data_IF_850527192537
#
_entry.id   IF_850527192537
#
_cell.length_a   1.000
_cell.length_b   1.000
_cell.length_c   1.000
_cell.angle_alpha   90.00
_cell.angle_beta   90.00
_cell.angle_gamma   90.00
#
_symmetry.space_group_name_H-M   'P 1'
#
loop_
_entity.id
_entity.type
_entity.pdbx_description
1 polymer ?
#
# COMPACT_ATOMS: atom_id res chain seq x y z
N UNK A 1 -23.63 -27.53 45.41
CA UNK A 1 -23.05 -27.54 44.61
C UNK A 1 -24.27 -27.77 43.37
N UNK A 2 -24.61 -27.63 42.24
CA UNK A 2 -23.12 -26.95 41.57
C UNK A 2 -23.18 -25.81 40.45
N UNK A 3 -22.11 -25.67 40.21
CA UNK A 3 -21.93 -24.50 39.15
C UNK A 3 -22.28 -24.62 37.75
N UNK A 4 -22.84 -23.78 36.83
CA UNK A 4 -22.96 -23.67 35.84
C UNK A 4 -21.44 -23.82 34.78
N UNK A 5 -21.62 -24.55 33.96
CA UNK A 5 -19.81 -24.99 32.91
C UNK A 5 -20.21 -22.90 32.89
N UNK A 6 -19.54 -22.25 33.04
CA UNK A 6 -18.87 -21.09 31.95
C UNK A 6 -18.59 -21.38 30.55
N UNK A 7 -19.26 -21.28 29.73
CA UNK A 7 -18.46 -20.86 28.10
C UNK A 7 -17.45 -20.82 27.94
N UNK A 8 -16.64 -21.18 27.64
CA UNK A 8 -15.59 -21.03 27.07
C UNK A 8 -15.51 -20.25 25.87
N UNK A 9 -15.52 -18.75 25.57
CA UNK A 9 -15.61 -18.07 24.58
C UNK A 9 -14.23 -18.45 23.99
N UNK A 10 -13.91 -19.31 23.30
CA UNK A 10 -13.48 -18.94 22.25
C UNK A 10 -12.77 -18.00 20.85
N UNK A 11 -11.50 -17.58 21.81
CA UNK A 11 -10.66 -16.44 21.67
C UNK A 11 -10.94 -15.92 20.30
N UNK A 12 -11.97 -15.05 19.44
CA UNK A 12 -12.28 -15.31 18.34
C UNK A 12 -11.26 -14.77 17.13
N UNK A 13 -10.09 -15.62 16.87
CA UNK A 13 -9.19 -15.22 16.02
C UNK A 13 -9.46 -14.17 15.20
N UNK A 14 -8.76 -13.12 15.37
CA UNK A 14 -9.22 -12.01 14.88
C UNK A 14 -8.93 -12.22 12.94
N UNK A 15 -9.79 -11.51 12.12
CA UNK A 15 -9.90 -12.09 10.45
C UNK A 15 -8.17 -12.13 9.83
N UNK A 16 -8.23 -12.51 9.12
CA UNK A 16 -6.89 -12.18 8.50
C UNK A 16 -6.56 -10.72 7.41
N UNK A 17 -8.22 -10.51 7.21
CA UNK A 17 -7.53 -9.00 7.07
C UNK A 17 -6.99 -7.93 8.61
N UNK A 18 -7.76 -8.37 9.78
CA UNK A 18 -7.12 -7.71 10.41
C UNK A 18 -5.70 -7.86 11.38
N UNK A 19 -5.00 -8.90 10.27
CA UNK A 19 -4.06 -8.94 10.76
C UNK A 19 -2.54 -8.88 9.89
N UNK A 20 -3.20 -8.32 8.33
CA UNK A 20 -2.45 -8.03 7.38
C UNK A 20 -2.24 -6.08 7.70
N UNK A 21 -0.05 -6.04 8.33
CA UNK A 21 -0.52 -4.61 8.46
C UNK A 21 0.51 -3.68 7.11
N UNK A 22 1.17 -4.49 6.27
CA UNK A 22 2.08 -4.14 4.91
C UNK A 22 1.79 -5.29 4.24
N UNK A 23 1.98 -4.27 3.01
CA UNK A 23 2.27 -5.58 2.08
C UNK A 23 3.56 -4.85 0.94
N UNK A 24 4.21 -5.85 0.10
CA UNK A 24 4.60 -5.97 -0.83
C UNK A 24 4.23 -6.26 -1.77
N UNK A 25 5.23 -4.72 -2.82
CA UNK A 25 4.24 -4.41 -4.40
C UNK A 25 5.74 -4.22 -5.06
N UNK A 26 5.08 -4.67 -6.56
CA UNK A 26 6.17 -4.81 -7.27
C UNK A 26 5.53 -4.18 -8.28
N UNK A 27 6.02 -2.66 -8.91
CA UNK A 27 5.50 -2.04 -10.52
C UNK A 27 6.54 -2.40 -11.49
N UNK A 28 6.03 -2.83 -12.58
CA UNK A 28 6.69 -3.18 -13.62
C UNK A 28 6.09 -1.90 -14.95
N UNK A 29 6.82 -0.92 -15.67
CA UNK A 29 6.73 -0.25 -16.83
C UNK A 29 8.04 0.29 -16.99
N UNK A 30 8.16 0.10 -18.28
CA UNK A 30 9.06 1.36 -19.16
C UNK A 30 9.44 2.71 -17.89
N UNK A 31 10.60 2.96 -17.68
CA UNK A 31 11.32 3.84 -16.69
C UNK A 31 10.76 4.01 -15.27
N UNK A 32 10.00 3.54 -14.74
CA UNK A 32 9.14 3.33 -13.54
C UNK A 32 10.20 3.38 -12.42
N UNK A 33 11.48 2.55 -12.65
CA UNK A 33 12.15 2.70 -11.19
C UNK A 33 12.72 4.06 -11.04
N UNK A 34 13.43 4.59 -12.01
CA UNK A 34 13.99 6.11 -11.55
C UNK A 34 12.91 6.93 -10.89
N UNK A 35 11.22 6.81 -11.65
CA UNK A 35 10.58 7.42 -11.42
C UNK A 35 10.13 7.51 -9.64
N UNK A 36 10.21 5.97 -9.10
CA UNK A 36 9.64 5.54 -7.68
C UNK A 36 11.01 5.89 -6.98
N UNK A 37 12.42 5.51 -7.45
CA UNK A 37 13.26 6.45 -6.78
C UNK A 37 13.54 7.97 -6.32
N UNK A 38 13.38 8.57 -7.63
CA UNK A 38 12.24 9.64 -7.18
C UNK A 38 11.72 10.61 -6.12
N UNK A 39 10.93 9.63 -5.88
CA UNK A 39 9.84 9.88 -5.32
C UNK A 39 10.40 9.77 -3.93
N UNK A 40 10.73 8.46 -3.77
CA UNK A 40 11.24 8.20 -2.49
C UNK A 40 12.27 9.08 -1.90
N UNK A 41 13.33 9.54 -2.66
CA UNK A 41 14.37 10.26 -2.12
C UNK A 41 13.78 12.06 -2.07
N UNK A 42 12.77 12.49 -1.89
CA UNK A 42 12.15 13.40 -1.61
C UNK A 42 10.83 12.89 -0.34
N UNK A 43 10.74 13.86 0.43
CA UNK A 43 9.74 14.42 1.40
C UNK A 43 8.70 14.84 1.51
N UNK A 44 8.63 15.22 0.36
CA UNK A 44 7.30 15.81 -0.22
C UNK A 44 6.32 15.48 0.03
N UNK A 45 4.92 15.72 0.32
CA UNK A 45 3.08 14.75 1.01
C UNK A 45 2.91 14.62 -0.84
N UNK A 46 2.24 13.55 -0.97
CA UNK A 46 1.87 13.11 -1.94
C UNK A 46 0.44 12.81 -2.12
N UNK A 47 -0.07 14.37 -2.30
CA UNK A 47 -1.82 14.48 -2.26
C UNK A 47 -2.24 13.00 -3.52
N UNK A 48 -3.68 12.91 -3.26
CA UNK A 48 -4.60 11.88 -4.15
C UNK A 48 -5.65 12.29 -3.79
N UNK A 49 -6.87 12.24 -5.25
CA UNK A 49 -7.89 12.51 -4.74
C UNK A 49 -8.31 11.19 -4.49
N UNK A 50 -9.28 11.15 -3.93
CA UNK A 50 -10.07 10.01 -3.30
C UNK A 50 -11.25 10.46 -3.57
N UNK A 51 -11.90 9.83 -4.41
CA UNK A 51 -13.57 9.54 -5.14
C UNK A 51 -14.34 8.46 -3.15
N UNK A 52 -15.28 9.40 -3.54
CA UNK A 52 -16.12 8.65 -2.37
C UNK A 52 -17.77 8.85 -3.20
N UNK A 53 -18.48 8.00 -2.40
CA UNK A 53 -19.68 7.60 -2.68
C UNK A 53 -20.33 9.20 -1.63
N UNK A 54 -19.78 9.55 -0.51
CA UNK A 54 -19.73 11.15 0.35
C UNK A 54 -19.08 12.17 0.09
N UNK A 55 -19.01 12.03 -1.32
CA UNK A 55 -18.05 12.98 -1.68
C UNK A 55 -16.35 12.88 -2.28
N UNK A 56 -15.67 13.41 -2.82
CA UNK A 56 -13.96 13.79 -2.82
C UNK A 56 -13.40 14.07 -1.57
N UNK A 57 -12.26 13.69 -1.56
CA UNK A 57 -11.39 13.81 -0.41
C UNK A 57 -9.96 13.81 -1.23
N UNK A 58 -9.19 15.24 -0.73
CA UNK A 58 -7.47 14.48 -0.48
C UNK A 58 -6.90 13.98 0.45
N UNK A 59 -6.17 13.05 0.32
CA UNK A 59 -5.56 12.18 0.86
C UNK A 59 -3.63 12.39 0.73
N UNK A 60 -2.84 12.51 1.62
CA UNK A 60 -1.50 12.14 1.50
C UNK A 60 -1.34 10.63 1.88
N UNK A 61 -0.72 9.73 0.57
CA UNK A 61 -0.24 8.55 0.07
C UNK A 61 1.38 8.56 0.98
N UNK A 62 1.85 9.76 1.25
CA UNK A 62 3.55 9.41 1.88
C UNK A 62 3.44 8.76 3.19
N UNK A 63 2.67 8.64 4.09
CA UNK A 63 2.51 8.01 5.56
C UNK A 63 2.04 6.67 5.23
N UNK A 64 1.65 6.04 3.77
CA UNK A 64 1.56 4.95 3.76
C UNK A 64 2.79 3.95 3.18
N UNK A 65 3.64 4.76 2.34
CA UNK A 65 5.18 4.63 1.84
C UNK A 65 5.87 4.24 3.09
N UNK A 66 6.61 2.90 3.06
CA UNK A 66 7.14 2.36 4.21
C UNK A 66 8.67 2.57 3.71
N UNK A 67 8.98 2.01 2.73
CA UNK A 67 10.36 1.78 2.46
C UNK A 67 10.38 1.58 0.43
N UNK A 68 11.53 1.71 -0.08
CA UNK A 68 12.04 1.32 -1.39
C UNK A 68 13.06 -0.29 -1.23
N UNK A 69 12.26 -1.23 -1.94
CA UNK A 69 12.99 -2.69 -1.25
C UNK A 69 13.74 -2.52 -2.25
N UNK A 70 13.57 -2.53 -4.10
CA UNK A 70 14.81 -2.73 -4.86
C UNK A 70 13.90 -1.37 -5.95
N UNK A 71 15.07 -1.49 -6.48
CA UNK A 71 15.12 -0.56 -7.95
C UNK A 71 15.75 -0.75 -8.99
N UNK A 72 15.54 -1.39 -9.94
CA UNK A 72 15.79 -1.47 -11.57
C UNK A 72 14.86 -0.53 -12.64
N UNK A 73 15.38 0.12 -13.87
CA UNK A 73 15.11 0.53 -14.76
C UNK A 73 13.48 0.73 -14.99
N UNK A 74 13.17 -0.36 -15.38
CA UNK A 74 11.87 -0.51 -15.79
C UNK A 74 10.70 -1.88 -14.46
N UNK A 75 11.22 -1.58 -13.19
CA UNK A 75 11.15 -2.08 -12.28
C UNK A 75 11.10 -1.62 -10.34
N UNK A 76 10.40 -1.50 -10.13
CA UNK A 76 10.42 -1.35 -8.70
C UNK A 76 9.50 -1.81 -7.54
N UNK A 77 10.41 -2.47 -6.26
CA UNK A 77 9.65 -2.80 -5.17
C UNK A 77 9.43 -2.23 -4.19
N UNK A 78 8.37 -2.14 -3.25
CA UNK A 78 7.94 -1.15 -2.64
C UNK A 78 7.70 -2.11 -1.01
N UNK A 79 7.89 -1.68 -0.09
CA UNK A 79 6.91 -1.44 1.29
C UNK A 79 5.51 -0.82 1.41
N UNK A 80 4.70 -1.03 1.29
CA UNK A 80 3.49 0.11 2.00
C UNK A 80 2.62 -0.61 2.82
N UNK A 81 1.92 0.32 3.67
CA UNK A 81 1.42 0.07 4.69
C UNK A 81 -0.25 -0.92 3.59
N UNK A 82 -0.50 -1.36 4.50
CA UNK A 82 -1.84 -2.44 4.21
C UNK A 82 -2.72 -2.91 5.53
N UNK A 83 -4.21 -3.23 4.81
CA UNK A 83 -5.18 -3.52 6.12
C UNK A 83 -5.94 -3.02 6.03
N UNK A 84 -7.02 -2.73 7.27
CA UNK A 84 -8.11 -2.40 7.11
C UNK A 84 -8.13 -0.80 7.26
N UNK A 85 -6.96 -0.26 8.46
CA UNK A 85 -6.88 0.85 8.88
C UNK A 85 -5.97 1.94 7.79
N UNK A 86 -5.39 1.38 7.42
CA UNK A 86 -4.60 2.11 6.44
C UNK A 86 -4.08 1.16 5.19
N UNK A 87 -4.57 1.63 4.13
CA UNK A 87 -4.04 0.95 2.63
C UNK A 87 -3.45 1.60 1.29
N UNK A 88 -2.53 1.46 1.12
CA UNK A 88 -2.44 1.83 -0.03
C UNK A 88 -2.64 1.24 -1.05
N UNK A 89 -3.64 1.82 -2.31
CA UNK A 89 -3.99 1.88 -3.42
C UNK A 89 -3.28 1.99 -4.55
N UNK A 90 -2.40 0.37 -5.02
CA UNK A 90 -1.35 0.63 -5.98
C UNK A 90 -2.17 1.26 -7.47
N UNK A 91 -3.47 1.67 -7.53
CA UNK A 91 -4.04 2.95 -8.74
C UNK A 91 -3.52 4.17 -8.50
N UNK A 92 -3.85 4.19 -7.04
CA UNK A 92 -3.53 5.75 -6.43
C UNK A 92 -2.25 6.12 -6.13
N UNK A 93 -1.07 5.20 -5.91
CA UNK A 93 0.09 5.56 -5.70
C UNK A 93 0.64 5.64 -7.33
N UNK A 94 0.15 5.10 -8.10
CA UNK A 94 0.79 5.54 -9.67
C UNK A 94 0.06 6.50 -10.24
N UNK A 95 -1.39 7.38 -9.98
CA UNK A 95 -1.40 8.41 -10.39
C UNK A 95 -0.79 9.56 -9.34
N UNK A 96 -0.07 9.07 -8.21
CA UNK A 96 0.42 10.58 -7.56
C UNK A 96 1.80 10.20 -7.96
N UNK A 97 2.85 9.21 -8.66
CA UNK A 97 3.51 9.45 -9.27
C UNK A 97 3.99 10.06 -10.46
N UNK A 98 2.94 9.59 -11.29
CA UNK A 98 3.03 10.52 -12.53
C UNK A 98 2.70 12.27 -12.26
N UNK A 99 1.71 12.38 -11.05
CA UNK A 99 2.10 13.96 -11.01
C UNK A 99 3.34 14.44 -10.42
N UNK A 100 3.94 13.35 -9.35
CA UNK A 100 4.92 14.10 -8.68
C UNK A 100 6.21 14.32 -9.54
N UNK A 101 6.17 12.96 -9.76
CA UNK A 101 7.94 12.89 -10.92
C UNK A 101 7.64 13.36 -12.55
N UNK A 102 6.61 13.55 -13.11
CA UNK A 102 6.46 13.84 -14.73
C UNK A 102 6.42 12.56 -15.25
N UNK A 103 6.46 11.15 -14.10
CA UNK A 103 6.17 10.09 -15.02
C UNK A 103 4.94 10.06 -15.74
N UNK A 104 5.02 9.28 -17.13
CA UNK A 104 4.19 9.34 -18.31
C UNK A 104 3.11 8.54 -17.95
N UNK A 105 1.92 9.60 -17.84
CA UNK A 105 0.45 8.45 -16.68
C UNK A 105 -0.40 7.44 -17.99
N UNK A 106 0.21 6.99 -19.13
CA UNK A 106 0.09 6.24 -20.26
C UNK A 106 0.71 4.92 -19.70
N UNK A 107 2.03 5.31 -19.36
CA UNK A 107 3.04 4.09 -18.49
C UNK A 107 2.29 3.64 -17.13
N UNK A 108 2.13 4.30 -16.73
CA UNK A 108 1.45 4.35 -14.78
C UNK A 108 0.29 3.31 -15.45
N UNK A 109 -0.21 3.80 -16.18
CA UNK A 109 -2.21 3.02 -16.38
C UNK A 109 -1.62 1.53 -16.56
N UNK A 110 -0.85 1.73 -17.91
CA UNK A 110 -0.55 -0.05 -18.23
C UNK A 110 0.68 -0.43 -17.53
N UNK A 111 1.10 -0.16 -16.51
CA UNK A 111 2.01 -0.96 -15.40
C UNK A 111 1.73 -2.06 -14.90
N UNK A 112 2.34 -3.54 -15.23
CA UNK A 112 1.93 -4.45 -14.28
C UNK A 112 2.26 -4.36 -12.43
N UNK A 113 0.79 -4.66 -12.22
CA UNK A 113 1.03 -4.35 -10.63
C UNK A 113 0.87 -5.69 -10.05
N UNK A 114 1.76 -6.47 -9.58
CA UNK A 114 2.29 -7.32 -8.69
C UNK A 114 1.94 -7.45 -6.98
N UNK A 115 0.97 -8.16 -6.14
CA UNK A 115 1.76 -8.13 -4.58
C UNK A 115 2.17 -9.08 -4.30
N UNK A 116 3.74 -9.15 -4.20
CA UNK A 116 4.25 -10.01 -3.69
C UNK A 116 4.07 -11.00 -2.56
N UNK A 117 3.52 -10.10 -1.35
CA UNK A 117 3.59 -10.52 -0.25
C UNK A 117 2.92 -9.81 0.74
N UNK A 118 2.23 -10.33 1.78
CA UNK A 118 1.22 -9.97 2.86
C UNK A 118 2.49 -9.86 3.97
N UNK A 119 2.26 -8.98 5.00
CA UNK A 119 2.98 -8.63 6.34
C UNK A 119 1.95 -8.98 7.29
N UNK A 120 2.13 -9.43 8.03
CA UNK A 120 1.33 -10.14 9.13
C UNK A 120 1.57 -9.37 10.71
N UNK A 121 0.75 -9.07 11.03
CA UNK A 121 0.93 -8.52 12.93
C UNK A 121 1.73 -9.58 14.03
N UNK A 122 1.68 -10.72 13.20
CA UNK A 122 2.65 -11.68 14.08
C UNK A 122 4.17 -12.01 13.63
N UNK A 123 4.62 -11.23 13.07
CA UNK A 123 5.98 -11.16 12.86
C UNK A 123 6.65 -10.07 12.90
N UNK A 124 6.37 -9.11 13.99
CA UNK A 124 7.00 -7.83 14.55
C UNK A 124 6.69 -8.26 15.96
#
# INVERSE_FOLDING_TARGET
AEGYPSRLVAKQKRSLMAQVQQAVYSFQAPGIGQAVSELFASDKPLPVTKHSKRGNREIDLRPLLVELISCSDDNATILARAGSAANLRPDLFLEALSKATGYPQSQALAARIIRERLVLNSET
#
